data_IF_302825302827
#
_entry.id   IF_302825302827
#
_cell.length_a   1.000
_cell.length_b   1.000
_cell.length_c   1.000
_cell.angle_alpha   90.00
_cell.angle_beta   90.00
_cell.angle_gamma   90.00
#
_symmetry.space_group_name_H-M   'P 1'
#
loop_
_entity.id
_entity.type
_entity.pdbx_description
1 polymer ?
#
# COMPACT_ATOMS: atom_id res chain seq x y z
N UNK A 1 -39.50 -14.99 57.96
CA UNK A 1 -39.74 -13.57 57.04
C UNK A 1 -38.78 -12.50 57.03
N UNK A 2 -38.49 -11.85 56.19
CA UNK A 2 -39.09 -11.55 54.48
C UNK A 2 -36.85 -11.81 54.42
N UNK A 3 -36.87 -12.59 53.36
CA UNK A 3 -36.68 -12.67 51.93
C UNK A 3 -36.34 -11.26 50.78
N UNK A 4 -34.94 -11.27 50.95
CA UNK A 4 -35.00 -10.14 49.76
C UNK A 4 -33.67 -10.47 49.30
N UNK A 5 -33.08 -10.99 48.32
CA UNK A 5 -31.90 -10.62 46.94
C UNK A 5 -31.73 -10.20 46.87
N UNK A 6 -30.51 -10.32 45.83
CA UNK A 6 -29.98 -9.55 44.60
C UNK A 6 -29.73 -7.94 44.56
N UNK A 7 -28.02 -7.49 44.35
CA UNK A 7 -27.33 -7.57 43.24
C UNK A 7 -26.01 -7.20 42.90
N UNK A 8 -25.68 -8.56 42.99
CA UNK A 8 -23.99 -9.25 42.22
C UNK A 8 -24.17 -8.47 40.49
N UNK A 9 -23.69 -7.19 40.40
CA UNK A 9 -24.27 -6.69 39.03
C UNK A 9 -22.97 -7.66 38.24
N UNK A 10 -23.21 -8.47 37.46
CA UNK A 10 -22.83 -9.07 36.62
C UNK A 10 -22.34 -8.34 35.77
N UNK A 11 -21.52 -7.47 35.35
CA UNK A 11 -21.42 -6.51 34.36
C UNK A 11 -19.46 -6.64 34.00
N UNK A 12 -18.85 -7.93 34.23
CA UNK A 12 -17.48 -7.94 33.98
C UNK A 12 -17.30 -9.14 32.74
N UNK A 13 -18.55 -9.85 31.54
CA UNK A 13 -18.59 -10.69 30.94
C UNK A 13 -17.55 -10.73 30.14
N UNK A 14 -17.76 -9.23 29.50
CA UNK A 14 -17.67 -9.10 27.79
C UNK A 14 -16.40 -7.69 27.70
N UNK A 15 -15.95 -7.54 28.72
CA UNK A 15 -14.80 -6.94 28.24
C UNK A 15 -13.24 -7.04 28.29
N UNK A 16 -12.93 -8.29 29.04
CA UNK A 16 -11.58 -9.18 28.88
C UNK A 16 -11.39 -9.73 27.50
N UNK A 17 -12.30 -9.58 26.72
CA UNK A 17 -11.92 -10.61 25.61
C UNK A 17 -11.96 -10.14 24.05
N UNK A 18 -12.49 -8.50 24.15
CA UNK A 18 -12.15 -7.72 22.85
C UNK A 18 -10.63 -6.59 23.06
N UNK A 19 -10.23 -6.48 22.10
CA UNK A 19 -9.47 -5.60 21.47
C UNK A 19 -9.91 -4.01 21.83
N UNK A 20 -9.21 -2.99 22.30
CA UNK A 20 -9.59 -1.58 22.72
C UNK A 20 -10.05 -1.01 21.32
N UNK A 21 -10.83 -0.15 21.08
CA UNK A 21 -11.80 0.30 19.70
C UNK A 21 -10.57 0.93 19.28
N UNK A 22 -9.32 2.24 19.69
CA UNK A 22 -8.38 2.43 19.27
C UNK A 22 -7.43 1.20 18.66
N UNK A 23 -7.64 0.11 19.19
CA UNK A 23 -6.99 -0.90 18.23
C UNK A 23 -7.72 -1.64 16.60
N UNK A 24 -8.86 -1.76 16.86
CA UNK A 24 -9.75 -2.03 16.15
C UNK A 24 -9.63 -1.04 14.69
N UNK A 25 -9.87 -0.02 15.28
CA UNK A 25 -9.98 1.24 14.30
C UNK A 25 -8.57 1.29 13.10
N UNK A 26 -7.73 1.45 13.86
CA UNK A 26 -5.95 0.82 13.35
C UNK A 26 -6.09 -0.60 12.59
N UNK A 27 -6.65 -1.79 12.87
CA UNK A 27 -6.30 -2.51 11.96
C UNK A 27 -7.32 -2.66 11.00
N UNK A 28 -8.86 -1.90 11.14
CA UNK A 28 -9.31 -1.93 9.96
C UNK A 28 -8.95 -0.85 8.63
N UNK A 29 -8.43 0.48 9.28
CA UNK A 29 -7.77 1.42 8.78
C UNK A 29 -6.90 0.57 7.91
N UNK A 30 -5.72 0.24 8.34
CA UNK A 30 -4.62 0.14 8.04
C UNK A 30 -5.11 -1.53 7.10
N UNK A 31 -5.84 -2.37 6.77
CA UNK A 31 -6.34 -3.14 6.73
C UNK A 31 -7.25 -3.53 4.91
N UNK A 32 -8.17 -2.10 5.41
CA UNK A 32 -8.62 -1.55 4.13
C UNK A 32 -7.60 -0.63 3.12
N UNK A 33 -6.38 -0.12 3.46
CA UNK A 33 -5.24 0.96 2.55
C UNK A 33 -4.63 -0.62 2.30
N UNK A 34 -4.03 -1.48 2.86
CA UNK A 34 -3.14 -2.21 2.25
C UNK A 34 -3.62 -3.48 0.74
N UNK A 35 -5.60 -3.38 1.20
CA UNK A 35 -6.28 -4.19 0.00
C UNK A 35 -6.34 -3.23 -1.21
N UNK A 36 -6.68 -2.21 -0.36
CA UNK A 36 -6.53 -1.12 -2.12
C UNK A 36 -5.07 -1.40 -2.92
N UNK A 37 -4.05 -0.96 -1.71
CA UNK A 37 -2.31 -0.73 -2.30
C UNK A 37 -2.13 -2.07 -3.09
N UNK A 38 -2.72 -3.43 -2.53
CA UNK A 38 -2.09 -4.61 -3.34
C UNK A 38 -3.16 -4.28 -4.21
N UNK A 39 -4.17 -4.03 -4.46
CA UNK A 39 -4.81 -4.05 -5.84
C UNK A 39 -4.55 -3.34 -7.40
N UNK A 40 -4.15 -2.29 -6.26
CA UNK A 40 -3.63 -0.64 -7.10
C UNK A 40 -2.03 -1.21 -7.78
N UNK A 41 -1.55 -1.85 -6.84
CA UNK A 41 -0.21 -2.01 -7.57
C UNK A 41 -0.10 -3.51 -8.76
N UNK A 42 -0.97 -4.63 -8.30
CA UNK A 42 -1.06 -5.61 -9.59
C UNK A 42 -1.23 -5.26 -10.30
N UNK A 43 -2.41 -3.90 -10.68
CA UNK A 43 -3.03 -3.80 -11.46
C UNK A 43 -2.54 -2.69 -12.52
N UNK A 44 -1.40 -2.17 -12.06
CA UNK A 44 -0.51 -1.10 -12.23
C UNK A 44 -0.06 -1.04 -13.71
N UNK A 45 -0.24 -2.20 -14.87
CA UNK A 45 -0.39 -2.31 -16.17
C UNK A 45 -2.15 -1.77 -16.76
N UNK A 46 -2.87 -1.49 -16.08
CA UNK A 46 -4.34 -1.24 -16.69
C UNK A 46 -5.23 -0.14 -15.89
N UNK A 47 -4.51 0.34 -14.87
CA UNK A 47 -5.51 1.25 -14.23
C UNK A 47 -4.50 3.01 -14.76
N UNK A 48 -5.37 3.39 -14.38
CA UNK A 48 -4.97 4.72 -14.93
C UNK A 48 -4.30 5.39 -13.68
N UNK A 49 -3.03 6.54 -14.56
CA UNK A 49 -2.12 6.49 -13.43
C UNK A 49 -2.98 7.47 -12.59
N UNK A 50 -3.60 8.02 -12.44
CA UNK A 50 -4.41 8.60 -10.96
C UNK A 50 -4.32 7.74 -9.89
N UNK A 51 -4.75 6.35 -9.94
CA UNK A 51 -4.64 5.05 -8.92
C UNK A 51 -3.81 4.74 -8.74
N UNK A 52 -2.07 5.31 -9.38
CA UNK A 52 -0.59 5.03 -8.92
C UNK A 52 -0.32 6.45 -8.24
N UNK A 53 -0.94 7.68 -8.20
CA UNK A 53 -0.93 8.81 -7.43
C UNK A 53 -1.30 8.35 -5.86
N UNK A 54 -2.43 7.97 -5.99
CA UNK A 54 -3.22 7.23 -4.74
C UNK A 54 -2.66 6.55 -4.05
N UNK A 55 -1.72 5.27 -4.88
CA UNK A 55 -0.92 3.97 -4.25
C UNK A 55 0.17 4.76 -3.29
N UNK A 56 0.89 5.73 -3.85
CA UNK A 56 2.03 6.26 -3.05
C UNK A 56 1.56 6.53 -1.94
N UNK A 57 0.40 7.54 -2.07
CA UNK A 57 -0.23 8.47 -0.98
C UNK A 57 -0.80 7.18 0.37
N UNK A 58 -1.52 6.62 -0.02
CA UNK A 58 -1.82 5.10 0.56
C UNK A 58 -1.07 4.50 0.82
N UNK A 59 0.11 4.45 0.51
CA UNK A 59 1.40 3.69 1.22
C UNK A 59 2.24 4.20 1.91
N UNK A 60 2.13 5.33 1.99
CA UNK A 60 2.86 6.28 2.99
C UNK A 60 2.04 6.40 3.96
N UNK A 61 0.72 6.58 4.36
CA UNK A 61 -0.34 6.45 5.15
C UNK A 61 -0.70 5.19 6.08
N UNK A 62 -0.09 3.86 5.13
CA UNK A 62 -0.12 2.56 5.78
C UNK A 62 1.34 2.54 6.87
N UNK A 63 1.75 3.11 6.35
CA UNK A 63 3.57 3.24 6.84
C UNK A 63 3.26 3.74 8.41
N UNK A 64 2.61 5.22 8.54
CA UNK A 64 2.61 6.09 9.72
C UNK A 64 1.38 5.18 10.72
N UNK A 65 0.41 5.19 9.90
CA UNK A 65 -0.46 4.05 10.58
C UNK A 65 0.09 3.03 10.98
N UNK A 66 1.02 2.11 10.65
CA UNK A 66 1.55 1.13 10.81
C UNK A 66 2.99 1.18 12.09
N UNK A 67 3.42 2.29 12.19
CA UNK A 67 4.45 2.33 13.43
C UNK A 67 2.90 2.84 14.65
N UNK A 68 2.08 3.85 14.44
CA UNK A 68 1.57 4.13 15.63
C UNK A 68 0.60 2.55 16.03
N UNK A 69 0.12 1.88 14.98
CA UNK A 69 0.00 0.49 15.95
C UNK A 69 0.73 -0.09 16.14
N UNK A 70 2.50 -0.43 16.17
CA UNK A 70 3.11 -0.87 16.98
C UNK A 70 3.17 -0.05 18.10
N UNK A 71 3.44 0.99 18.07
CA UNK A 71 3.28 1.79 19.55
C UNK A 71 2.45 1.28 20.57
N UNK A 72 0.55 1.22 19.74
CA UNK A 72 -0.20 0.94 20.31
C UNK A 72 0.27 -0.31 21.09
N UNK A 73 0.28 -1.56 20.78
CA UNK A 73 0.76 -2.96 20.56
C UNK A 73 1.76 -2.76 22.26
N UNK A 74 2.65 -2.70 21.85
CA UNK A 74 3.65 -2.33 22.54
C UNK A 74 3.16 -1.81 24.20
N UNK A 75 2.52 -0.30 24.15
CA UNK A 75 1.81 0.16 25.07
C UNK A 75 0.70 -0.83 25.95
N UNK A 76 -0.51 -1.50 25.23
CA UNK A 76 -1.33 -2.11 25.27
C UNK A 76 -1.86 -3.46 25.47
N UNK A 77 -1.77 -4.04 26.67
CA UNK A 77 -1.95 -5.38 26.84
C UNK A 77 -2.89 -5.90 25.72
N UNK A 78 -3.01 -7.10 24.81
CA UNK A 78 -3.78 -8.03 24.24
C UNK A 78 -4.76 -8.14 25.05
N UNK A 79 -6.00 -9.05 24.75
CA UNK A 79 -6.64 -9.53 25.17
C UNK A 79 -6.35 -10.95 25.34
N UNK A 80 -6.41 -11.87 25.85
CA UNK A 80 -6.17 -13.58 26.27
C UNK A 80 -6.40 -14.51 24.89
N UNK A 81 -5.09 -14.86 24.10
CA UNK A 81 -5.37 -15.93 23.76
C UNK A 81 -6.68 -17.03 23.73
N UNK A 82 -7.37 -17.58 22.49
CA UNK A 82 -7.98 -18.31 22.67
C UNK A 82 -7.18 -19.90 22.96
N UNK A 83 -8.14 -20.38 23.42
CA UNK A 83 -7.40 -22.22 23.10
C UNK A 83 -7.06 -22.40 21.73
N UNK A 84 -5.72 -22.97 21.52
CA UNK A 84 -5.52 -23.24 20.56
C UNK A 84 -4.23 -24.50 20.29
N UNK A 85 -4.02 -25.18 19.31
CA UNK A 85 -2.73 -26.15 19.48
C UNK A 85 -1.71 -25.35 18.98
N UNK A 86 -0.30 -25.82 20.14
CA UNK A 86 0.62 -24.99 20.44
C UNK A 86 1.88 -24.80 19.10
N UNK A 87 1.39 -25.41 17.95
CA UNK A 87 1.82 -24.65 17.01
C UNK A 87 0.84 -24.41 16.05
N UNK A 88 0.18 -24.09 16.03
CA UNK A 88 -0.85 -23.15 15.31
C UNK A 88 -0.47 -22.00 16.10
N UNK A 89 -0.56 -21.77 17.51
CA UNK A 89 0.10 -20.71 18.22
C UNK A 89 1.53 -20.19 17.44
N UNK A 90 2.05 -20.96 17.71
CA UNK A 90 3.44 -20.46 17.24
C UNK A 90 3.54 -19.76 15.55
N UNK A 91 2.51 -20.71 14.75
CA UNK A 91 2.17 -19.88 13.02
C UNK A 91 1.84 -18.82 13.27
N UNK A 92 0.41 -18.94 14.26
CA UNK A 92 0.37 -17.10 14.72
C UNK A 92 1.08 -15.98 14.80
N UNK A 93 1.78 -16.28 15.59
CA UNK A 93 2.75 -15.47 16.05
C UNK A 93 3.97 -14.99 14.91
N UNK A 94 4.43 -16.12 14.24
CA UNK A 94 5.13 -15.95 13.35
C UNK A 94 4.55 -15.13 12.11
N UNK A 95 3.44 -15.43 11.39
CA UNK A 95 2.60 -14.52 10.48
C UNK A 95 2.41 -13.44 10.93
N UNK A 96 1.98 -12.94 12.34
CA UNK A 96 1.92 -11.81 12.56
C UNK A 96 3.10 -10.65 12.37
N UNK A 97 4.31 -11.58 13.24
CA UNK A 97 5.85 -10.97 13.63
C UNK A 97 5.70 -10.59 11.98
N UNK A 98 5.81 -10.96 10.75
CA UNK A 98 6.04 -11.00 9.59
C UNK A 98 4.99 -10.13 8.77
N UNK A 99 3.81 -10.31 9.04
CA UNK A 99 3.12 -8.70 8.90
C UNK A 99 3.26 -7.88 9.45
N UNK A 100 3.97 -7.47 10.33
CA UNK A 100 4.27 -6.08 10.72
C UNK A 100 5.74 -5.72 10.36
N UNK A 101 6.72 -6.58 10.25
CA UNK A 101 7.98 -6.10 9.09
C UNK A 101 7.33 -5.88 7.79
N UNK A 102 6.73 -6.75 6.93
CA UNK A 102 5.96 -6.21 5.82
C UNK A 102 5.12 -5.00 5.74
N UNK A 103 4.44 -4.58 6.75
CA UNK A 103 4.05 -3.23 7.06
C UNK A 103 4.31 -2.22 6.98
N UNK A 104 5.95 -2.34 7.45
CA UNK A 104 6.85 -1.29 7.72
C UNK A 104 7.76 -1.16 6.35
N UNK A 105 8.46 -2.85 5.88
CA UNK A 105 9.71 -2.64 5.04
C UNK A 105 8.81 -2.60 3.53
N UNK A 106 7.79 -2.79 3.48
CA UNK A 106 7.29 -2.68 1.94
C UNK A 106 7.35 -1.40 1.00
N UNK A 107 6.21 -0.26 2.89
CA UNK A 107 5.86 0.97 2.12
C UNK A 107 6.90 1.67 2.05
N UNK A 108 7.73 1.55 2.85
CA UNK A 108 8.67 1.95 3.24
C UNK A 108 9.91 1.90 1.22
N UNK A 109 10.11 0.78 1.29
CA UNK A 109 10.81 0.04 0.30
C UNK A 109 10.35 1.01 -1.34
N UNK A 110 8.76 1.34 -1.03
CA UNK A 110 7.82 2.26 -2.14
C UNK A 110 8.50 3.57 -1.91
N UNK A 111 8.40 4.13 -1.11
CA UNK A 111 8.88 5.27 -0.66
C UNK A 111 10.69 5.37 -1.46
N UNK A 112 11.03 4.78 -0.90
CA UNK A 112 12.70 4.07 -1.75
C UNK A 112 12.75 4.37 -2.92
N UNK A 113 11.31 3.19 -3.57
CA UNK A 113 11.12 3.51 -5.06
C UNK A 113 11.56 4.84 -5.74
N UNK A 114 10.36 5.57 -5.28
CA UNK A 114 10.07 6.83 -5.50
C UNK A 114 11.21 7.61 -5.57
N UNK A 115 11.96 7.72 -4.73
CA UNK A 115 13.16 8.23 -4.20
C UNK A 115 14.17 8.16 -4.91
N UNK A 116 14.56 6.80 -5.48
CA UNK A 116 15.04 6.57 -6.52
C UNK A 116 15.24 6.96 -7.90
N UNK A 117 14.02 7.37 -8.04
CA UNK A 117 13.81 8.20 -9.74
C UNK A 117 15.18 9.53 -9.49
N UNK A 118 15.45 9.54 -11.13
CA UNK A 118 15.99 10.67 -11.42
C UNK A 118 15.37 12.31 -11.18
N UNK A 119 16.47 12.94 -10.53
CA UNK A 119 15.42 14.48 -10.23
C UNK A 119 15.36 15.13 -11.79
N UNK A 120 14.19 15.72 -11.68
CA UNK A 120 13.78 16.59 -12.66
C UNK A 120 14.97 17.48 -13.31
N UNK A 121 15.75 17.25 -14.91
CA UNK A 121 16.20 18.10 -15.57
C UNK A 121 18.06 17.21 -15.14
N UNK A 122 17.87 16.45 -14.17
CA UNK A 122 18.94 15.68 -14.31
C UNK A 122 19.55 14.70 -15.75
N UNK A 123 20.75 14.34 -15.76
CA UNK A 123 21.14 13.62 -17.00
C UNK A 123 20.68 12.17 -16.49
N UNK A 124 20.22 11.86 -15.79
CA UNK A 124 19.37 10.54 -15.40
C UNK A 124 18.09 10.70 -15.91
N UNK A 125 17.15 11.86 -16.10
CA UNK A 125 16.06 12.32 -16.04
C UNK A 125 16.22 12.33 -17.58
N UNK A 126 16.95 13.07 -18.36
CA UNK A 126 16.86 13.22 -19.65
C UNK A 126 17.49 11.56 -20.55
N UNK A 127 18.40 11.11 -20.05
CA UNK A 127 18.23 9.48 -19.99
C UNK A 127 16.61 8.75 -20.08
N UNK A 128 16.77 8.62 -18.83
CA UNK A 128 15.23 8.37 -18.61
C UNK A 128 13.79 8.55 -19.41
N UNK A 129 14.01 9.88 -20.35
CA UNK A 129 13.33 10.63 -21.25
C UNK A 129 13.37 9.99 -22.52
N UNK A 130 14.54 9.82 -22.99
CA UNK A 130 15.13 9.45 -24.51
C UNK A 130 14.93 7.69 -24.37
N UNK A 131 14.72 6.93 -23.84
CA UNK A 131 14.84 5.41 -23.69
C UNK A 131 13.20 4.94 -23.23
N UNK A 132 11.83 5.94 -23.18
CA UNK A 132 10.89 5.40 -23.01
C UNK A 132 10.46 4.73 -24.19
N UNK A 133 9.79 3.69 -24.14
CA UNK A 133 8.78 3.17 -25.10
C UNK A 133 7.86 3.89 -25.60
N UNK A 134 8.36 3.88 -26.96
CA UNK A 134 6.99 4.45 -27.70
C UNK A 134 5.83 4.29 -27.81
N UNK A 135 4.71 4.90 -27.56
CA UNK A 135 3.23 4.61 -27.81
C UNK A 135 3.53 4.00 -28.97
N UNK A 136 2.39 2.84 -28.97
CA UNK A 136 2.31 2.32 -30.61
C UNK A 136 1.78 3.71 -31.42
N UNK A 137 1.85 3.65 -32.45
CA UNK A 137 1.07 4.91 -33.22
C UNK A 137 -0.67 4.77 -32.97
N UNK A 138 -1.43 6.15 -33.13
CA UNK A 138 -2.97 5.96 -33.01
C UNK A 138 -3.21 4.94 -34.16
N UNK A 139 -3.97 4.13 -33.88
CA UNK A 139 -4.68 3.64 -34.63
C UNK A 139 -4.96 4.72 -35.93
N UNK A 140 -4.86 4.37 -37.25
CA UNK A 140 -5.33 5.07 -38.48
C UNK A 140 -6.99 5.27 -37.87
N UNK A 141 -6.68 6.64 -37.85
CA UNK A 141 -7.84 7.10 -37.80
C UNK A 141 -8.62 7.48 -39.35
N UNK A 142 -9.46 6.84 -39.10
CA UNK A 142 -10.43 6.81 -40.64
C UNK A 142 -10.61 8.66 -40.74
N UNK A 143 -9.74 9.24 -41.53
CA UNK A 143 -9.67 10.29 -41.42
C UNK A 143 -11.76 10.75 -41.99
N UNK A 144 -11.94 11.86 -41.22
CA UNK A 144 -13.72 12.02 -41.97
C UNK A 144 -13.39 12.01 -43.41
N UNK A 145 -14.39 11.85 -44.19
CA UNK A 145 -14.15 11.71 -45.64
C UNK A 145 -14.54 13.66 -45.58
N UNK A 146 -13.42 14.25 -46.18
CA UNK A 146 -13.20 15.79 -46.90
C UNK A 146 -13.61 15.36 -48.63
N UNK A 147 -15.19 15.27 -48.58
CA UNK A 147 -16.15 15.36 -49.40
C UNK A 147 -16.79 16.65 -49.36
N UNK A 148 -16.14 17.49 -48.55
CA UNK A 148 -16.64 18.99 -48.46
C UNK A 148 -16.01 19.66 -47.84
N UNK A 149 -15.53 20.59 -49.74
CA UNK A 149 -15.27 22.16 -50.03
C UNK A 149 -13.88 22.14 -49.05
N UNK A 150 -13.25 22.87 -49.84
CA UNK A 150 -11.85 23.37 -49.88
C UNK A 150 -11.19 24.10 -48.58
N UNK A 151 -10.23 24.92 -48.80
CA UNK A 151 -9.68 26.12 -47.40
C UNK A 151 -7.91 25.85 -47.67
N UNK A 152 -7.19 26.99 -47.99
CA UNK A 152 -5.85 26.51 -48.57
C UNK A 152 -4.94 25.57 -47.01
N UNK A 153 -4.19 25.21 -47.58
CA UNK A 153 -3.19 24.90 -46.72
C UNK A 153 -2.30 25.21 -45.87
N UNK A 154 -2.23 24.93 -44.12
CA UNK A 154 -1.93 25.82 -43.08
C UNK A 154 -0.60 24.54 -42.75
N UNK A 155 0.34 24.53 -42.58
CA UNK A 155 1.59 24.31 -41.85
C UNK A 155 1.07 23.28 -41.06
N UNK A 156 1.53 21.88 -41.03
CA UNK A 156 2.61 21.07 -41.12
C UNK A 156 3.30 21.48 -39.34
N UNK A 157 2.90 21.18 -38.23
CA UNK A 157 3.99 20.78 -37.22
C UNK A 157 3.38 19.59 -36.25
N UNK A 158 3.65 18.21 -36.42
CA UNK A 158 3.42 17.42 -35.86
C UNK A 158 5.38 17.05 -34.55
N UNK A 159 4.76 18.11 -34.07
CA UNK A 159 5.61 18.47 -33.27
C UNK A 159 4.95 18.16 -31.52
N UNK A 160 4.97 16.69 -31.25
CA UNK A 160 4.64 15.79 -30.09
C UNK A 160 5.18 16.94 -28.68
N UNK A 161 4.63 17.89 -28.23
CA UNK A 161 5.21 18.63 -27.31
C UNK A 161 6.04 17.57 -26.35
N UNK A 162 7.15 18.52 -26.24
CA UNK A 162 8.03 17.34 -24.77
C UNK A 162 7.16 16.75 -23.72
N UNK A 163 7.55 15.69 -23.29
CA UNK A 163 6.64 15.13 -22.41
C UNK A 163 6.83 16.29 -21.22
N UNK A 164 5.80 16.45 -20.54
CA UNK A 164 5.79 17.80 -19.37
C UNK A 164 6.54 17.17 -18.36
N UNK A 165 7.73 17.74 -17.35
CA UNK A 165 8.49 17.41 -16.16
C UNK A 165 7.75 16.33 -15.57
N UNK A 166 8.18 15.77 -14.95
CA UNK A 166 7.05 15.14 -13.90
C UNK A 166 7.62 15.82 -12.58
N UNK A 167 5.80 16.36 -12.48
CA UNK A 167 6.18 17.61 -10.80
C UNK A 167 5.94 16.50 -10.42
N UNK A 168 6.67 17.33 -8.50
CA UNK A 168 6.62 16.44 -7.47
C UNK A 168 5.94 15.67 -6.69
N UNK A 169 6.30 14.45 -6.63
CA UNK A 169 4.92 13.52 -6.08
C UNK A 169 4.27 14.32 -5.00
N UNK A 170 2.95 14.24 -5.17
CA UNK A 170 2.06 15.22 -4.10
C UNK A 170 1.20 13.76 -3.71
N UNK A 171 1.37 13.98 -1.81
CA UNK A 171 0.89 13.43 -1.06
C UNK A 171 -0.84 13.52 -1.34
N UNK A 172 -1.54 13.15 -1.02
CA UNK A 172 -3.05 13.67 -0.92
C UNK A 172 -2.96 14.40 -1.92
N UNK A 173 -2.18 15.29 -2.87
CA UNK A 173 -2.37 16.54 -3.71
C UNK A 173 -2.06 17.70 -2.82
N UNK A 174 -1.61 17.20 -1.53
CA UNK A 174 -1.87 18.72 -0.44
C UNK A 174 -0.43 19.05 0.02
N UNK A 175 0.84 17.74 -0.18
CA UNK A 175 1.85 17.68 0.63
C UNK A 175 2.81 17.24 -0.12
N UNK A 176 4.27 17.73 -0.50
CA UNK A 176 4.83 16.87 -1.20
C UNK A 176 5.60 15.87 -0.63
N UNK A 177 6.10 14.77 -1.21
CA UNK A 177 6.83 13.74 -0.66
C UNK A 177 7.95 13.96 -0.36
N UNK A 178 8.37 13.83 1.00
CA UNK A 178 10.36 14.39 0.99
C UNK A 178 10.92 12.93 0.40
N UNK A 179 11.74 13.56 -0.53
CA UNK A 179 12.75 12.48 -0.85
C UNK A 179 13.54 12.23 -0.24
N UNK A 180 14.03 10.48 -0.41
CA UNK A 180 15.28 10.32 0.55
C UNK A 180 16.57 10.53 -0.36
N UNK A 181 17.19 11.83 0.18
CA UNK A 181 18.32 12.74 -0.39
C UNK A 181 19.63 11.84 -1.00
N UNK A 182 19.96 10.92 -0.41
CA UNK A 182 21.10 9.96 -0.75
C UNK A 182 21.04 9.12 -2.06
N UNK A 183 19.34 8.81 -2.18
CA UNK A 183 18.84 8.09 -3.33
C UNK A 183 19.06 8.85 -4.80
N UNK A 184 18.48 10.25 -4.53
CA UNK A 184 17.87 10.79 -5.74
C UNK A 184 19.03 11.91 -6.17
N UNK A 185 20.15 12.44 -5.36
CA UNK A 185 21.61 12.69 -5.73
C UNK A 185 22.11 11.82 -7.08
N UNK A 186 22.50 10.15 -6.70
CA UNK A 186 22.99 9.56 -7.32
C UNK A 186 23.18 9.77 -9.40
N UNK A 187 21.76 10.13 -9.44
CA UNK A 187 21.20 10.63 -10.88
C UNK A 187 21.35 12.04 -11.31
N UNK A 188 22.24 13.07 -10.63
CA UNK A 188 22.56 14.51 -11.08
C UNK A 188 24.11 14.50 -11.45
N UNK A 189 24.36 13.55 -11.45
CA UNK A 189 25.71 13.30 -12.62
C UNK A 189 25.77 12.71 -13.64
N UNK A 190 26.41 12.73 -14.81
CA UNK A 190 25.92 11.75 -15.53
C UNK A 190 26.74 10.50 -15.39
N UNK A 191 27.93 10.37 -14.37
CA UNK A 191 27.98 9.05 -14.51
C UNK A 191 27.90 8.23 -13.00
N UNK A 192 26.39 9.20 -12.89
CA UNK A 192 26.19 8.01 -11.16
C UNK A 192 24.65 7.52 -12.15
N UNK A 193 24.69 8.11 -13.66
CA UNK A 193 23.02 7.01 -14.45
C UNK A 193 22.91 6.02 -14.46
N UNK A 194 24.24 5.10 -14.54
CA UNK A 194 24.01 3.51 -14.64
C UNK A 194 23.77 3.03 -13.18
N UNK A 195 24.56 3.93 -12.21
CA UNK A 195 24.48 3.05 -10.22
C UNK A 195 22.91 3.61 -10.37
N UNK A 196 22.33 4.60 -10.19
CA UNK A 196 20.93 4.98 -10.16
C UNK A 196 20.21 4.27 -10.97
N UNK A 197 20.30 3.35 -11.79
CA UNK A 197 19.49 2.51 -12.23
C UNK A 197 19.78 1.11 -11.79
N UNK A 198 20.75 0.90 -11.60
CA UNK A 198 20.88 -0.48 -10.88
C UNK A 198 20.15 -0.47 -9.52
N UNK A 199 20.17 0.67 -9.05
CA UNK A 199 19.57 1.02 -7.67
C UNK A 199 18.10 0.42 -7.85
N UNK A 200 17.65 1.62 -8.35
CA UNK A 200 16.54 1.74 -9.58
C UNK A 200 15.65 0.20 -9.02
N UNK A 201 16.33 -0.36 -10.32
CA UNK A 201 15.85 -1.98 -10.43
C UNK A 201 15.67 -2.75 -9.59
N UNK A 202 16.52 -2.94 -8.51
CA UNK A 202 16.93 -3.59 -7.39
C UNK A 202 15.76 -3.42 -6.00
N UNK A 203 15.50 -1.96 -5.59
CA UNK A 203 14.13 -1.28 -4.90
C UNK A 203 12.98 -2.12 -6.20
N UNK A 204 13.11 -1.56 -7.18
CA UNK A 204 11.74 -2.01 -7.58
C UNK A 204 11.66 -3.54 -7.19
N UNK A 205 12.36 -4.36 -7.81
CA UNK A 205 12.41 -5.95 -7.56
C UNK A 205 11.85 -6.40 -6.53
N UNK A 206 12.79 -5.81 -5.75
CA UNK A 206 12.61 -6.02 -3.70
C UNK A 206 10.67 -5.49 -3.01
N UNK A 207 10.46 -4.28 -4.08
CA UNK A 207 9.02 -4.02 -3.67
C UNK A 207 7.97 -4.85 -4.00
N UNK A 208 8.17 -5.20 -5.50
CA UNK A 208 7.17 -6.14 -6.50
C UNK A 208 6.94 -7.34 -5.42
N UNK A 209 8.31 -7.90 -5.23
CA UNK A 209 8.40 -9.17 -4.28
C UNK A 209 7.98 -9.39 -3.13
N UNK A 210 7.78 -8.36 -2.50
CA UNK A 210 7.31 -7.65 -1.34
C UNK A 210 6.13 -7.50 -1.00
N UNK A 211 4.88 -7.21 -2.90
CA UNK A 211 3.96 -6.94 -2.51
C UNK A 211 3.37 -8.33 -2.52
N UNK A 212 4.11 -9.52 -3.41
CA UNK A 212 3.65 -10.53 -3.23
C UNK A 212 3.93 -11.58 -2.16
N UNK A 213 4.93 -11.21 -1.24
CA UNK A 213 4.93 -11.72 0.15
C UNK A 213 3.98 -11.35 0.87
N UNK A 214 3.86 -10.17 0.54
CA UNK A 214 2.62 -9.70 1.44
C UNK A 214 1.15 -10.16 1.57
N UNK A 215 0.85 -10.63 0.09
CA UNK A 215 -0.88 -10.93 -0.36
C UNK A 215 -0.62 -12.64 0.46
N UNK A 216 0.70 -13.09 -0.03
CA UNK A 216 0.51 -14.70 0.85
C UNK A 216 0.10 -14.24 2.35
N UNK A 217 1.12 -14.04 2.71
CA UNK A 217 1.04 -13.42 4.29
C UNK A 217 -0.68 -13.18 4.86
N UNK A 218 -0.85 -12.26 4.14
CA UNK A 218 -2.41 -11.87 3.90
C UNK A 218 -3.41 -13.10 3.88
N UNK A 219 -3.38 -13.48 2.66
CA UNK A 219 -3.95 -14.95 2.39
C UNK A 219 -4.13 -16.14 3.65
N UNK A 220 -2.87 -16.24 4.25
CA UNK A 220 -2.98 -16.65 5.02
C UNK A 220 -3.02 -16.18 6.62
N UNK A 221 -3.11 -15.03 7.12
CA UNK A 221 -3.50 -14.60 8.25
C UNK A 221 -5.36 -14.62 8.37
N UNK A 222 -5.63 -14.38 6.95
CA UNK A 222 -7.11 -14.45 6.86
C UNK A 222 -7.59 -16.09 6.59
N UNK A 223 -6.84 -16.66 6.27
CA UNK A 223 -7.45 -18.06 6.26
C UNK A 223 -7.53 -18.57 7.58
N UNK A 224 -6.37 -18.05 8.79
CA UNK A 224 -6.20 -18.53 10.02
C UNK A 224 -7.37 -18.10 10.65
N UNK A 225 -8.10 -16.64 10.51
CA UNK A 225 -8.82 -16.31 10.98
C UNK A 225 -10.30 -17.07 10.84
N UNK A 226 -10.03 -17.10 9.88
CA UNK A 226 -11.73 -18.14 9.44
C UNK A 226 -11.56 -19.40 9.72
N UNK A 227 -10.66 -20.07 9.62
CA UNK A 227 -10.50 -21.20 10.30
C UNK A 227 -10.74 -21.66 11.89
N UNK A 228 -10.40 -20.44 12.58
CA UNK A 228 -10.96 -20.74 13.82
C UNK A 228 -12.26 -20.22 14.24
N UNK A 229 -12.69 -18.79 13.13
CA UNK A 229 -14.09 -18.69 12.98
C UNK A 229 -15.23 -19.81 12.81
N UNK A 230 -14.84 -20.93 11.79
CA UNK A 230 -15.63 -21.40 11.20
C UNK A 230 -15.52 -22.63 11.67
N UNK A 231 -14.36 -23.46 11.85
CA UNK A 231 -13.86 -24.74 12.46
C UNK A 231 -14.05 -25.17 13.92
N UNK A 232 -12.65 -24.13 14.12
CA UNK A 232 -12.82 -24.25 15.95
C UNK A 232 -14.16 -23.66 16.64
N UNK A 233 -14.89 -22.76 16.31
CA UNK A 233 -16.00 -22.26 16.55
C UNK A 233 -15.65 -21.25 17.60
N UNK A 234 -14.21 -20.11 17.12
CA UNK A 234 -13.87 -19.27 18.00
C UNK A 234 -14.63 -18.17 17.42
N UNK A 235 -14.77 -17.14 18.59
CA UNK A 235 -15.29 -15.73 18.01
C UNK A 235 -14.03 -14.82 17.96
N UNK A 236 -12.83 -15.15 17.12
CA UNK A 236 -11.99 -14.09 16.61
C UNK A 236 -12.41 -13.04 15.69
N UNK A 237 -13.43 -12.73 15.00
CA UNK A 237 -14.34 -11.59 14.53
C UNK A 237 -14.60 -10.58 15.53
N UNK A 238 -15.28 -10.98 16.21
CA UNK A 238 -16.40 -10.54 17.58
C UNK A 238 -15.25 -9.54 18.44
N UNK A 239 -13.53 -10.18 18.79
CA UNK A 239 -12.53 -9.54 19.07
C UNK A 239 -12.09 -8.90 18.64
N UNK A 240 -11.93 -8.31 17.60
CA UNK A 240 -11.60 -6.98 16.16
C UNK A 240 -13.12 -6.35 15.83
N UNK A 241 -14.18 -6.18 16.82
CA UNK A 241 -15.61 -5.45 16.36
C UNK A 241 -16.37 -6.05 15.42
N UNK A 242 -16.35 -6.85 14.93
CA UNK A 242 -17.18 -7.69 13.71
C UNK A 242 -18.24 -9.18 14.76
N UNK A 243 -19.14 -8.90 14.65
CA UNK A 243 -20.10 -9.36 15.75
C UNK A 243 -20.41 -9.21 16.83
N UNK A 244 -21.58 -10.22 17.42
CA UNK A 244 -21.61 -10.21 19.41
C UNK A 244 -20.76 -11.21 19.84
N UNK A 245 -20.11 -10.37 21.30
CA UNK A 245 -20.05 -11.07 22.25
C UNK A 245 -20.70 -11.93 22.90
N UNK A 246 -21.67 -11.93 23.08
CA UNK A 246 -22.71 -12.35 23.89
C UNK A 246 -22.96 -14.19 24.06
#
# INVERSE_FOLDING_TARGET
MMMATLAQRHGGGSRGLRYTNVAIALHWAIAALILYNLASGLMRPVLPRGFFVFHVSSGITILVLSVIRVGWRLTHRPPPPLPMARWEHGLAHLVHVLLYIAMLLLPFSGWALVSSNPPAGSPGAVWAAANRPVPPPPAPTLKPDTTSRGGPAGEGKGGGQPPRPRGPTMLWGVVTLPLIAPLNEIGRTAAGVPEQRALHERIETFHALGGWVMLALLILHIAGALKHQFVDRQRELARVGIGRTD
#
